data_IF_569304415197
#
_entry.id   IF_569304415197
#
_cell.length_a   1.000
_cell.length_b   1.000
_cell.length_c   1.000
_cell.angle_alpha   90.00
_cell.angle_beta   90.00
_cell.angle_gamma   90.00
#
_symmetry.space_group_name_H-M   'P 1'
#
loop_
_entity.id
_entity.type
_entity.pdbx_description
1 polymer ?
#
# COMPACT_ATOMS: atom_id res chain seq x y z
N UNK A 1 8.73 -19.91 -22.22
CA UNK A 1 7.75 -19.44 -20.78
C UNK A 1 6.60 -20.14 -20.35
N UNK A 2 7.42 -20.99 -19.13
CA UNK A 2 6.49 -21.71 -18.08
C UNK A 2 5.61 -21.11 -17.05
N UNK A 3 4.38 -21.51 -18.17
CA UNK A 3 3.22 -20.59 -17.04
C UNK A 3 3.36 -21.57 -15.64
N UNK A 4 3.62 -21.08 -14.80
CA UNK A 4 3.33 -21.55 -13.34
C UNK A 4 1.89 -22.02 -13.00
N UNK A 5 1.83 -23.10 -12.33
CA UNK A 5 0.20 -23.74 -11.82
C UNK A 5 0.48 -22.76 -10.56
N UNK A 6 -1.15 -22.04 -10.76
CA UNK A 6 -1.36 -20.70 -9.50
C UNK A 6 -2.16 -22.14 -8.58
N UNK A 7 -1.73 -22.72 -7.59
CA UNK A 7 -2.31 -23.63 -6.69
C UNK A 7 -3.35 -22.61 -5.72
N UNK A 8 -4.53 -22.81 -6.36
CA UNK A 8 -5.91 -22.45 -5.75
C UNK A 8 -6.41 -21.08 -6.24
N UNK A 9 -7.36 -21.08 -5.67
CA UNK A 9 -8.05 -19.30 -5.66
C UNK A 9 -7.67 -18.68 -4.46
N UNK A 10 -7.18 -19.22 -3.62
CA UNK A 10 -6.84 -18.29 -2.32
C UNK A 10 -5.50 -17.48 -2.70
N UNK A 11 -4.89 -18.27 -3.78
CA UNK A 11 -3.40 -17.72 -4.70
C UNK A 11 -4.06 -16.20 -5.51
N UNK A 12 -5.17 -16.62 -6.38
CA UNK A 12 -5.55 -15.57 -7.10
C UNK A 12 -6.10 -14.49 -6.56
N UNK A 13 -6.71 -14.59 -5.73
CA UNK A 13 -7.43 -14.17 -4.70
C UNK A 13 -5.99 -12.70 -4.08
N UNK A 14 -5.00 -13.47 -3.46
CA UNK A 14 -3.83 -12.72 -2.91
C UNK A 14 -3.22 -11.86 -4.23
N UNK A 15 -3.15 -12.19 -5.16
CA UNK A 15 -2.31 -11.78 -6.59
C UNK A 15 -3.53 -11.02 -7.25
N UNK A 16 -4.56 -10.57 -7.04
CA UNK A 16 -5.82 -9.88 -7.39
C UNK A 16 -5.83 -8.63 -6.21
N UNK A 17 -5.46 -9.15 -4.85
CA UNK A 17 -5.71 -8.25 -3.79
C UNK A 17 -4.51 -7.50 -3.91
N UNK A 18 -3.20 -7.64 -4.15
CA UNK A 18 -1.77 -7.16 -4.26
C UNK A 18 -1.77 -6.17 -5.27
N UNK A 19 -2.87 -6.04 -6.26
CA UNK A 19 -2.69 -5.19 -7.70
C UNK A 19 -4.04 -3.67 -6.91
N UNK A 20 -4.70 -4.11 -5.70
CA UNK A 20 -5.61 -3.12 -4.67
C UNK A 20 -4.92 -2.26 -4.45
N UNK A 21 -3.69 -2.92 -3.56
CA UNK A 21 -2.77 -1.90 -2.95
C UNK A 21 -2.53 -0.76 -3.35
N UNK A 22 -1.62 -1.15 -4.52
CA UNK A 22 -0.96 0.10 -5.79
C UNK A 22 -2.49 1.00 -5.84
N UNK A 23 -3.50 0.77 -6.26
CA UNK A 23 -4.47 1.93 -6.05
C UNK A 23 -4.64 2.74 -4.67
N UNK A 24 -4.96 1.82 -3.81
CA UNK A 24 -4.30 2.80 -2.64
C UNK A 24 -3.59 3.53 -2.27
N UNK A 25 -2.14 3.07 -2.58
CA UNK A 25 -0.95 3.51 -2.20
C UNK A 25 -0.80 5.27 -2.93
N UNK A 26 -1.35 4.95 -4.57
CA UNK A 26 -1.51 6.29 -5.71
C UNK A 26 -3.04 7.37 -4.46
N UNK A 27 -3.57 6.58 -4.01
CA UNK A 27 -4.83 7.59 -3.47
C UNK A 27 -4.43 8.04 -2.23
N UNK A 28 -3.66 7.78 -1.42
CA UNK A 28 -2.77 8.29 -0.04
C UNK A 28 -1.71 8.94 -0.62
N UNK A 29 -0.83 8.86 -1.41
CA UNK A 29 0.01 9.32 -2.12
C UNK A 29 -0.43 11.07 -2.33
N UNK A 30 -1.65 11.22 -3.30
CA UNK A 30 -2.87 12.33 -3.71
C UNK A 30 -2.96 13.52 -2.46
N UNK A 31 -3.23 12.40 -1.02
CA UNK A 31 -3.65 12.88 0.08
C UNK A 31 -2.43 13.76 1.03
N UNK A 32 -1.59 12.87 1.05
CA UNK A 32 -0.40 12.81 2.02
C UNK A 32 0.37 13.79 1.46
N UNK A 33 1.12 14.25 0.20
CA UNK A 33 1.77 14.26 -0.73
C UNK A 33 1.54 15.14 -1.91
N UNK A 34 0.53 15.33 -2.05
CA UNK A 34 -0.27 16.23 -3.37
C UNK A 34 0.76 15.81 -4.81
N UNK A 35 0.25 14.67 -5.15
CA UNK A 35 0.95 14.17 -6.48
C UNK A 35 0.01 14.43 -7.10
N UNK A 36 -1.36 15.04 -7.14
CA UNK A 36 -2.00 15.25 -8.39
C UNK A 36 -1.64 17.50 -8.39
N UNK A 37 -1.31 17.66 -7.30
CA UNK A 37 -0.81 19.92 -6.84
C UNK A 37 -0.43 20.15 -7.93
N UNK A 38 0.50 19.39 -8.97
CA UNK A 38 1.08 20.03 -10.06
C UNK A 38 0.40 20.85 -11.35
N UNK A 39 0.85 22.50 -10.64
CA UNK A 39 -0.01 23.54 -11.72
C UNK A 39 0.67 23.22 -13.34
N UNK A 40 1.53 22.15 -14.10
CA UNK A 40 1.34 22.20 -15.51
C UNK A 40 2.39 23.33 -15.79
N UNK A 41 3.11 24.11 -15.78
CA UNK A 41 3.79 25.34 -15.55
C UNK A 41 5.35 24.82 -16.80
N UNK A 42 5.84 23.64 -16.25
CA UNK A 42 6.37 23.57 -17.58
C UNK A 42 6.39 21.58 -17.70
N UNK A 43 5.32 21.68 -18.70
CA UNK A 43 5.40 20.05 -18.87
C UNK A 43 6.08 18.69 -19.11
N UNK A 44 7.36 18.98 -19.05
CA UNK A 44 8.14 17.44 -19.33
C UNK A 44 9.31 17.68 -18.25
N UNK A 45 10.40 18.32 -18.01
CA UNK A 45 11.02 18.47 -16.80
C UNK A 45 10.54 18.43 -15.44
N UNK A 46 9.55 19.04 -15.24
CA UNK A 46 9.54 19.63 -14.00
C UNK A 46 8.13 18.92 -13.20
N UNK A 47 7.21 18.07 -14.35
CA UNK A 47 6.56 17.23 -14.18
C UNK A 47 6.94 15.88 -13.60
N UNK A 48 7.87 15.31 -14.32
CA UNK A 48 8.72 14.24 -13.71
C UNK A 48 9.43 14.11 -12.60
N UNK A 49 10.05 15.61 -12.17
CA UNK A 49 10.83 15.64 -11.09
C UNK A 49 9.60 15.43 -9.74
N UNK A 50 8.74 15.92 -10.29
CA UNK A 50 7.28 16.72 -9.19
C UNK A 50 6.84 15.13 -8.96
N UNK A 51 6.48 14.05 -10.18
CA UNK A 51 5.79 12.64 -9.81
C UNK A 51 7.04 12.08 -8.64
N UNK A 52 8.12 11.83 -9.31
CA UNK A 52 9.62 11.41 -8.65
C UNK A 52 9.50 11.73 -7.16
N UNK A 53 9.36 12.82 -6.74
CA UNK A 53 9.57 13.65 -5.45
C UNK A 53 8.42 13.06 -4.61
N UNK A 54 7.25 12.83 -4.94
CA UNK A 54 6.02 12.45 -4.51
C UNK A 54 5.56 11.40 -3.81
N UNK A 55 6.54 10.54 -4.73
CA UNK A 55 6.29 8.97 -4.99
C UNK A 55 7.16 8.71 -4.10
N UNK A 56 8.65 9.12 -3.66
CA UNK A 56 9.63 9.27 -2.61
C UNK A 56 9.03 9.43 -1.31
N UNK A 57 8.39 10.64 -1.11
CA UNK A 57 7.84 11.58 -0.06
C UNK A 57 6.83 10.14 0.40
N UNK A 58 6.07 9.38 -0.22
CA UNK A 58 4.65 8.45 0.30
C UNK A 58 5.77 7.26 0.72
N UNK A 59 6.79 6.68 0.06
CA UNK A 59 7.46 5.56 0.08
C UNK A 59 8.27 6.11 1.24
N UNK A 60 8.68 6.66 1.97
CA UNK A 60 9.71 7.43 2.98
C UNK A 60 8.54 7.22 4.35
N UNK A 61 7.43 8.02 3.85
CA UNK A 61 6.25 7.85 5.14
C UNK A 61 5.50 6.65 5.49
N UNK A 62 5.20 5.84 4.29
CA UNK A 62 5.57 4.31 4.35
C UNK A 62 6.08 3.92 5.15
N UNK A 63 7.17 3.75 5.18
CA UNK A 63 8.56 3.44 5.78
C UNK A 63 8.69 3.62 6.97
N UNK A 64 8.02 4.80 7.82
CA UNK A 64 8.06 5.29 9.00
C UNK A 64 6.41 4.93 9.56
N UNK A 65 5.79 4.78 8.81
CA UNK A 65 4.40 4.07 9.15
C UNK A 65 4.50 2.13 9.73
N UNK A 66 5.16 1.89 8.91
CA UNK A 66 4.89 0.22 9.10
C UNK A 66 5.60 -0.19 10.29
N UNK A 67 6.24 0.46 10.68
CA UNK A 67 7.19 0.38 12.25
C UNK A 67 8.41 -1.03 12.16
N UNK A 68 8.90 -1.56 13.17
CA UNK A 68 9.93 -2.55 13.58
C UNK A 68 8.72 -3.86 12.76
N UNK A 69 9.53 -4.74 12.14
CA UNK A 69 9.50 -6.05 12.04
C UNK A 69 8.57 -6.77 13.37
N UNK A 70 7.78 -7.65 13.32
CA UNK A 70 7.42 -8.54 14.48
C UNK A 70 8.45 -9.28 14.97
N UNK A 71 8.77 -9.47 16.10
CA UNK A 71 9.72 -10.27 16.59
C UNK A 71 9.46 -11.31 16.09
N UNK A 72 10.77 -12.19 16.04
CA UNK A 72 10.55 -13.71 15.29
C UNK A 72 9.95 -14.73 16.55
N UNK A 73 8.70 -15.04 17.07
CA UNK A 73 8.46 -16.13 17.86
C UNK A 73 6.97 -15.59 18.56
N UNK A 74 6.63 -14.18 18.16
CA UNK A 74 5.47 -13.91 18.94
C UNK A 74 4.43 -14.71 18.13
N UNK A 75 3.89 -15.68 18.92
CA UNK A 75 3.10 -16.62 18.85
C UNK A 75 1.52 -15.77 18.59
N UNK A 76 0.89 -15.56 17.57
CA UNK A 76 -0.54 -15.30 17.69
C UNK A 76 -1.30 -16.02 18.35
N UNK A 77 -1.02 -17.01 19.50
CA UNK A 77 -2.09 -17.76 19.68
C UNK A 77 -3.05 -18.13 20.78
N UNK A 78 -4.10 -17.77 20.84
CA UNK A 78 -4.89 -16.84 21.48
C UNK A 78 -5.45 -15.51 21.46
N UNK A 79 -6.13 -15.15 20.58
CA UNK A 79 -7.47 -14.04 20.44
C UNK A 79 -7.82 -14.46 18.89
N UNK A 80 -8.34 -15.32 18.42
CA UNK A 80 -9.29 -15.50 17.55
C UNK A 80 -10.57 -16.52 18.03
N UNK A 81 -11.47 -15.76 18.32
CA UNK A 81 -13.33 -16.17 18.41
C UNK A 81 -13.90 -15.31 18.72
N UNK A 82 -13.74 -14.36 19.21
CA UNK A 82 -14.86 -12.94 19.58
C UNK A 82 -14.85 -11.78 18.30
N UNK A 83 -14.18 -11.45 17.86
CA UNK A 83 -14.07 -10.16 17.09
C UNK A 83 -14.66 -10.21 15.93
N UNK A 84 -14.96 -11.66 15.23
CA UNK A 84 -15.34 -12.00 13.91
C UNK A 84 -16.34 -11.08 13.51
N UNK A 85 -17.22 -9.93 14.05
CA UNK A 85 -18.25 -8.90 13.92
C UNK A 85 -17.91 -7.80 14.46
N UNK A 86 -16.53 -6.84 13.34
CA UNK A 86 -16.74 -5.35 13.27
C UNK A 86 -15.90 -4.96 12.19
N UNK A 87 -16.94 -4.80 11.01
CA UNK A 87 -16.09 -3.65 10.27
C UNK A 87 -15.85 -2.50 10.51
N UNK A 88 -14.60 -2.28 9.77
CA UNK A 88 -14.49 -1.13 9.85
C UNK A 88 -12.88 -0.68 9.40
N UNK A 89 -12.53 0.01 8.14
CA UNK A 89 -11.33 0.15 7.11
C UNK A 89 -10.57 1.05 8.34
N UNK A 90 -8.86 0.17 8.84
CA UNK A 90 -8.28 1.56 9.17
C UNK A 90 -7.14 2.24 8.32
N UNK A 91 -7.48 3.26 8.49
CA UNK A 91 -6.69 4.11 8.21
C UNK A 91 -7.11 5.61 8.14
N UNK A 92 -8.44 5.89 9.21
CA UNK A 92 -8.12 7.33 10.26
C UNK A 92 -7.47 6.14 11.52
N UNK A 93 -6.36 6.68 11.74
CA UNK A 93 -5.68 6.28 12.66
C UNK A 93 -4.42 6.59 12.84
#
# INVERSE_FOLDING_TARGET
MRSQPVEGLPELVRVAGSRWSVEECFQASKNEVGLDHYQVRQHTAAWYRHITLAMVAHAHLAFLTAGPPPAPGADRDGEADHLATQGACPLIR
#
